data_IF_944021711083
#
_entry.id   IF_944021711083
#
_cell.length_a   1.000
_cell.length_b   1.000
_cell.length_c   1.000
_cell.angle_alpha   90.00
_cell.angle_beta   90.00
_cell.angle_gamma   90.00
#
_symmetry.space_group_name_H-M   'P 1'
#
loop_
_entity.id
_entity.type
_entity.pdbx_description
1 polymer ?
#
# COMPACT_ATOMS: atom_id res chain seq x y z
N UNK A 1 -16.49 18.77 -5.93
CA UNK A 1 -15.42 17.55 -6.16
C UNK A 1 -16.22 16.26 -5.38
N UNK A 2 -16.53 15.25 -6.39
CA UNK A 2 -16.98 13.97 -5.83
C UNK A 2 -15.58 13.24 -5.03
N UNK A 3 -15.77 12.42 -4.24
CA UNK A 3 -14.88 11.14 -3.59
C UNK A 3 -13.85 10.79 -4.44
N UNK A 4 -14.48 10.59 -5.64
CA UNK A 4 -13.74 9.72 -6.99
C UNK A 4 -12.84 10.92 -7.95
N UNK A 5 -12.73 11.91 -7.19
CA UNK A 5 -11.89 12.96 -7.98
C UNK A 5 -10.93 13.40 -7.62
N UNK A 6 -10.32 12.59 -6.56
CA UNK A 6 -9.67 13.00 -5.61
C UNK A 6 -8.56 11.41 -5.95
N UNK A 7 -7.30 11.76 -6.89
CA UNK A 7 -6.62 10.80 -6.48
C UNK A 7 -5.47 10.34 -5.46
N UNK A 8 -5.92 9.55 -4.44
CA UNK A 8 -5.43 8.82 -3.53
C UNK A 8 -4.23 7.94 -3.38
N UNK A 9 -2.88 8.29 -3.10
CA UNK A 9 -2.03 7.27 -2.45
C UNK A 9 -2.13 6.74 -0.85
N UNK A 10 -1.92 5.65 -0.94
CA UNK A 10 -1.98 5.57 0.72
C UNK A 10 -0.47 4.41 1.15
N UNK A 11 -0.44 5.29 2.36
CA UNK A 11 1.04 4.53 2.88
C UNK A 11 0.98 4.05 4.20
N UNK A 12 1.27 2.46 4.13
CA UNK A 12 0.96 1.97 5.27
C UNK A 12 1.53 0.46 4.89
N UNK A 13 1.38 -0.38 6.58
CA UNK A 13 2.72 -1.51 6.55
C UNK A 13 1.78 -2.19 7.80
N UNK A 14 1.37 -2.09 8.94
CA UNK A 14 0.97 -2.52 9.87
C UNK A 14 -0.38 -3.02 9.71
N UNK A 15 -1.24 -3.94 10.69
CA UNK A 15 -2.51 -4.32 10.46
C UNK A 15 -3.25 -3.33 10.70
N UNK A 16 -3.08 -2.25 11.97
CA UNK A 16 -4.17 -1.36 11.81
C UNK A 16 -4.45 -0.47 10.87
N UNK A 17 -3.44 -0.50 9.66
CA UNK A 17 -3.33 1.01 8.68
C UNK A 17 -4.55 0.02 7.69
N UNK A 18 -4.52 -1.61 7.83
CA UNK A 18 -5.54 -2.03 6.78
C UNK A 18 -7.34 -1.74 7.11
N UNK A 19 -7.38 -1.11 8.05
CA UNK A 19 -8.75 -0.76 8.09
C UNK A 19 -9.02 0.75 7.50
N UNK A 20 -7.72 1.62 7.88
CA UNK A 20 -8.02 2.32 7.40
C UNK A 20 -7.96 2.77 5.61
N UNK A 21 -7.71 1.47 4.92
CA UNK A 21 -7.48 1.51 3.77
C UNK A 21 -8.48 0.69 2.95
N UNK A 22 -9.32 0.03 3.89
CA UNK A 22 -10.58 -0.54 3.77
C UNK A 22 -11.58 0.21 3.67
N UNK A 23 -11.56 1.36 4.70
CA UNK A 23 -12.59 2.50 4.56
C UNK A 23 -12.57 3.20 3.46
N UNK A 24 -11.33 3.50 2.47
CA UNK A 24 -11.14 4.34 1.48
C UNK A 24 -11.71 3.99 0.70
N UNK A 25 -11.39 2.40 0.38
CA UNK A 25 -11.72 1.55 -1.12
C UNK A 25 -13.34 1.50 -0.92
N UNK A 26 -14.03 0.90 0.52
CA UNK A 26 -15.16 0.84 0.25
C UNK A 26 -16.02 1.49 0.61
N UNK A 27 -15.23 3.05 0.67
CA UNK A 27 -15.81 4.91 0.73
C UNK A 27 -16.33 5.21 -0.49
N UNK A 28 -15.96 4.31 -1.48
CA UNK A 28 -15.85 4.95 -3.45
C UNK A 28 -14.85 6.11 -3.31
N UNK A 29 -13.78 5.71 -2.33
CA UNK A 29 -12.49 6.95 -3.01
C UNK A 29 -11.55 6.13 -4.08
N UNK A 30 -11.25 7.09 -4.87
CA UNK A 30 -10.16 6.65 -5.93
C UNK A 30 -8.80 6.59 -5.11
N UNK A 31 -8.58 5.04 -4.75
CA UNK A 31 -7.30 5.04 -4.20
C UNK A 31 -6.46 4.38 -5.68
N UNK A 32 -5.17 5.37 -5.70
CA UNK A 32 -4.94 4.81 -7.16
C UNK A 32 -3.60 4.21 -7.06
N UNK A 33 -3.31 4.15 -5.70
CA UNK A 33 -1.76 3.37 -5.08
C UNK A 33 -1.77 3.26 -3.94
N UNK A 34 -1.17 2.15 -3.21
CA UNK A 34 -0.70 1.67 -2.65
C UNK A 34 0.58 1.73 -2.15
N UNK A 35 1.19 2.17 -1.12
CA UNK A 35 2.73 1.81 -0.74
C UNK A 35 2.89 1.63 0.82
N UNK A 36 3.87 0.23 0.86
CA UNK A 36 4.20 -0.36 1.84
C UNK A 36 5.38 -1.37 2.18
N UNK A 37 6.43 -1.41 3.01
CA UNK A 37 7.29 -1.88 3.10
C UNK A 37 7.66 -2.97 2.67
N UNK A 38 8.81 -3.04 1.45
CA UNK A 38 9.37 -4.60 1.10
C UNK A 38 9.24 -5.38 1.96
N UNK A 39 8.74 -6.85 1.56
CA UNK A 39 8.80 -7.95 2.32
C UNK A 39 9.67 -8.11 2.99
N UNK A 40 9.91 -8.63 4.42
CA UNK A 40 11.53 -8.98 5.28
C UNK A 40 11.10 -9.74 5.74
N UNK A 41 11.82 -10.91 6.21
CA UNK A 41 12.27 -12.14 6.96
C UNK A 41 11.82 -11.21 8.38
N UNK A 42 10.86 -12.45 9.52
CA UNK A 42 10.46 -12.34 10.80
C UNK A 42 10.65 -13.21 10.96
N UNK A 43 10.28 -12.99 12.75
CA UNK A 43 10.79 -14.30 13.62
C UNK A 43 11.56 -15.01 13.95
N UNK A 44 11.64 -16.47 14.41
CA UNK A 44 12.16 -17.25 14.64
C UNK A 44 11.99 -18.46 13.53
N UNK A 45 13.25 -18.49 12.51
CA UNK A 45 13.01 -19.34 11.30
C UNK A 45 13.56 -18.28 10.34
N UNK A 46 13.27 -17.08 10.13
CA UNK A 46 13.55 -16.07 9.04
C UNK A 46 12.48 -16.05 8.05
N UNK A 47 11.29 -16.58 7.99
CA UNK A 47 10.28 -16.69 7.23
C UNK A 47 9.83 -15.28 6.44
N UNK A 48 9.89 -15.54 5.44
CA UNK A 48 9.48 -13.91 4.68
C UNK A 48 7.65 -13.53 5.09
N UNK A 49 7.41 -12.42 5.53
CA UNK A 49 6.60 -11.94 5.87
C UNK A 49 6.30 -10.66 4.99
N UNK A 50 4.86 -10.91 4.51
CA UNK A 50 4.16 -9.63 3.89
C UNK A 50 3.43 -8.95 4.75
N UNK A 51 3.82 -7.69 4.50
CA UNK A 51 2.59 -6.57 5.32
C UNK A 51 0.85 -7.11 4.97
N UNK A 52 0.74 -6.62 6.07
CA UNK A 52 -0.96 -6.84 5.93
C UNK A 52 -1.53 -5.96 5.39
N UNK A 53 -0.91 -4.57 4.87
CA UNK A 53 -1.62 -4.08 3.86
C UNK A 53 -1.01 -4.32 2.35
N UNK A 54 -0.01 -5.13 2.39
CA UNK A 54 0.11 -5.72 0.70
C UNK A 54 -0.96 -7.02 0.48
N UNK A 55 -1.13 -7.95 1.89
CA UNK A 55 -2.03 -8.70 1.61
C UNK A 55 -3.32 -8.21 0.80
N UNK A 56 -3.76 -7.01 2.04
CA UNK A 56 -5.28 -6.19 1.13
C UNK A 56 -5.33 -5.70 -0.07
N UNK A 57 -4.08 -5.15 -0.68
CA UNK A 57 -3.81 -4.36 -1.84
C UNK A 57 -3.89 -5.50 -2.66
N UNK A 58 -3.03 -6.55 -2.33
CA UNK A 58 -3.12 -7.99 -3.66
C UNK A 58 -4.60 -8.57 -3.43
N UNK A 59 -5.37 -8.43 -2.68
CA UNK A 59 -6.36 -9.06 -2.29
C UNK A 59 -7.52 -8.45 -3.31
N UNK A 60 -7.04 -6.87 -3.47
CA UNK A 60 -8.48 -6.00 -3.93
C UNK A 60 -8.01 -5.27 -5.35
N UNK A 61 -6.86 -6.28 -5.88
CA UNK A 61 -6.19 -5.87 -7.04
C UNK A 61 -5.91 -4.00 -6.91
N UNK A 62 -5.34 -3.72 -5.86
CA UNK A 62 -4.87 -2.18 -6.08
C UNK A 62 -3.24 -2.55 -6.66
N UNK A 63 -2.95 -0.87 -7.17
CA UNK A 63 -1.86 -0.93 -7.28
C UNK A 63 -0.95 -0.69 -6.32
N UNK A 64 0.59 -2.24 -6.41
CA UNK A 64 1.15 -1.81 -5.22
C UNK A 64 2.66 -1.49 -5.17
N UNK A 65 2.77 -0.42 -4.72
CA UNK A 65 3.90 -0.15 -4.66
C UNK A 65 5.35 -0.38 -3.39
N UNK A 66 6.47 -1.27 -3.84
CA UNK A 66 7.26 -1.37 -2.41
C UNK A 66 8.88 -1.10 -2.13
N UNK A 67 8.71 0.41 -2.29
CA UNK A 67 10.39 0.93 -2.35
C UNK A 67 10.94 0.41 -1.32
N UNK A 68 12.45 0.17 -1.67
CA UNK A 68 13.15 0.11 -0.81
C UNK A 68 13.94 1.84 -0.03
N UNK A 69 13.80 2.77 -0.99
CA UNK A 69 13.61 3.79 -0.39
C UNK A 69 12.70 4.61 -0.81
N UNK A 70 11.95 5.75 -0.26
CA UNK A 70 11.41 7.02 -1.02
C UNK A 70 11.74 7.69 -1.85
N UNK A 71 13.21 7.92 -1.97
CA UNK A 71 13.91 9.00 -2.64
C UNK A 71 14.45 8.25 -4.04
N UNK A 72 14.15 7.01 -3.95
CA UNK A 72 14.50 6.00 -5.29
C UNK A 72 13.52 6.89 -6.83
N UNK A 73 14.51 7.06 -8.10
CA UNK A 73 13.80 7.75 -8.94
C UNK A 73 12.82 6.62 -9.91
N UNK A 74 13.17 5.96 -9.81
CA UNK A 74 12.05 4.84 -10.02
C UNK A 74 10.87 5.10 -9.22
N UNK A 75 10.73 4.72 -8.07
CA UNK A 75 9.64 5.06 -6.93
C UNK A 75 8.89 6.63 -7.57
N UNK A 76 9.61 7.17 -7.33
CA UNK A 76 9.21 9.04 -7.42
C UNK A 76 8.90 9.23 -9.31
N UNK A 77 9.30 8.38 -9.91
CA UNK A 77 8.52 8.50 -11.47
C UNK A 77 7.34 7.77 -11.19
N UNK A 78 7.47 6.68 -10.90
CA UNK A 78 5.86 6.04 -10.55
C UNK A 78 4.63 6.71 -9.91
N UNK A 79 5.41 7.19 -9.09
CA UNK A 79 4.19 8.43 -8.51
C UNK A 79 4.15 9.57 -9.10
N UNK A 80 4.18 9.30 -10.10
CA UNK A 80 3.88 11.19 -11.11
C UNK A 80 3.10 11.06 -12.22
#
# INVERSE_FOLDING_TARGET
>A
MEKKDLKIVFFGTPDFAVESLKRLVEGGYNVVGVVTMPDKPAGRGHHLLQSDVKKYAVENGLHLMQPVKLKDEEFVNELR
#
